data_IF_891377011470
#
_entry.id   IF_891377011470
#
_cell.length_a   1.000
_cell.length_b   1.000
_cell.length_c   1.000
_cell.angle_alpha   90.00
_cell.angle_beta   90.00
_cell.angle_gamma   90.00
#
_symmetry.space_group_name_H-M   'P 1'
#
loop_
_entity.id
_entity.type
_entity.pdbx_description
1 polymer ?
#
# COMPACT_ATOMS: atom_id res chain seq x y z
N UNK A 1 -20.89 -9.19 -13.90
CA UNK A 1 -19.21 -9.13 -13.28
C UNK A 1 -18.99 -10.01 -12.13
N UNK A 2 -18.02 -10.83 -12.48
CA UNK A 2 -17.68 -11.94 -11.12
C UNK A 2 -17.62 -11.13 -10.14
N UNK A 3 -17.58 -11.61 -8.71
CA UNK A 3 -17.45 -11.49 -7.52
C UNK A 3 -16.55 -12.30 -6.23
N UNK A 4 -16.04 -11.99 -5.86
CA UNK A 4 -15.16 -12.73 -5.22
C UNK A 4 -14.97 -11.90 -3.34
N UNK A 5 -15.98 -12.82 -2.75
CA UNK A 5 -15.93 -12.45 -0.95
C UNK A 5 -14.71 -12.21 -0.77
N UNK A 6 -14.66 -11.49 0.13
CA UNK A 6 -13.01 -11.78 0.98
C UNK A 6 -13.43 -12.51 1.61
N UNK A 7 -14.29 -12.00 2.85
CA UNK A 7 -14.11 -12.88 4.00
C UNK A 7 -14.42 -14.35 4.23
N UNK A 8 -14.97 -14.85 2.57
CA UNK A 8 -14.86 -16.72 2.65
C UNK A 8 -13.89 -17.00 1.45
N UNK A 9 -12.88 -15.72 0.67
CA UNK A 9 -12.04 -16.53 0.01
C UNK A 9 -10.36 -15.81 0.23
N UNK A 10 -10.56 -14.86 1.22
CA UNK A 10 -9.20 -15.09 1.76
C UNK A 10 -8.04 -16.46 2.16
N UNK A 11 -7.27 -16.07 1.77
CA UNK A 11 -6.65 -17.54 2.06
C UNK A 11 -6.91 -18.80 1.05
N UNK A 12 -7.92 -18.92 0.41
CA UNK A 12 -8.12 -19.92 -0.70
C UNK A 12 -8.41 -19.12 -1.88
N UNK A 13 -8.47 -20.75 -2.84
CA UNK A 13 -8.29 -20.05 -4.20
C UNK A 13 -9.37 -21.29 -5.17
N UNK A 14 -10.19 -21.51 -4.27
CA UNK A 14 -11.39 -22.09 -5.11
C UNK A 14 -11.70 -21.68 -5.99
N UNK A 15 -12.27 -20.20 -6.04
CA UNK A 15 -12.86 -19.18 -7.53
C UNK A 15 -12.24 -19.71 -8.31
N UNK A 16 -10.52 -19.47 -8.82
CA UNK A 16 -9.76 -19.89 -9.96
C UNK A 16 -10.15 -20.98 -10.10
N UNK A 17 -9.77 -22.30 -9.40
CA UNK A 17 -10.35 -23.65 -9.75
C UNK A 17 -11.84 -23.60 -10.32
N UNK A 18 -12.58 -23.64 -10.01
CA UNK A 18 -14.21 -23.79 -9.87
C UNK A 18 -14.50 -22.65 -11.50
N UNK A 19 -13.58 -21.54 -11.86
CA UNK A 19 -13.88 -21.15 -12.74
C UNK A 19 -14.84 -19.95 -12.36
N UNK A 20 -15.49 -19.82 -11.32
CA UNK A 20 -16.22 -18.61 -11.11
C UNK A 20 -15.52 -16.92 -11.04
N UNK A 21 -14.47 -17.23 -10.76
CA UNK A 21 -13.25 -15.58 -10.98
C UNK A 21 -12.17 -16.08 -11.75
N UNK A 22 -11.83 -15.76 -12.89
CA UNK A 22 -10.86 -16.04 -13.45
C UNK A 22 -9.38 -14.53 -13.13
N UNK A 23 -8.35 -15.25 -13.44
CA UNK A 23 -6.94 -13.90 -13.26
C UNK A 23 -7.58 -12.65 -13.73
N UNK A 24 -8.70 -12.88 -15.16
CA UNK A 24 -8.72 -11.82 -16.33
C UNK A 24 -10.19 -11.29 -15.05
N UNK A 25 -10.78 -11.77 -14.48
CA UNK A 25 -12.14 -11.22 -13.46
C UNK A 25 -11.30 -10.43 -12.44
N UNK A 26 -10.14 -11.25 -12.03
CA UNK A 26 -9.49 -10.12 -10.72
C UNK A 26 -8.96 -8.94 -11.21
N UNK A 27 -7.99 -8.98 -12.32
CA UNK A 27 -7.58 -8.06 -12.74
C UNK A 27 -8.66 -6.55 -13.31
N UNK A 28 -9.50 -7.39 -13.57
CA UNK A 28 -10.32 -6.32 -14.28
C UNK A 28 -10.49 -5.63 -13.13
N UNK A 29 -11.42 -6.38 -12.22
CA UNK A 29 -11.72 -5.59 -10.56
C UNK A 29 -10.54 -4.88 -10.02
N UNK A 30 -9.33 -5.34 -9.63
CA UNK A 30 -8.52 -4.28 -9.59
C UNK A 30 -7.88 -3.35 -10.33
N UNK A 31 -8.37 -3.35 -11.36
CA UNK A 31 -8.07 -1.90 -12.53
C UNK A 31 -9.30 -0.95 -12.26
N UNK A 32 -10.82 -1.04 -12.32
CA UNK A 32 -11.78 -0.36 -12.11
C UNK A 32 -12.45 -0.36 -10.59
N UNK A 33 -11.84 -0.72 -9.62
CA UNK A 33 -12.61 -0.31 -8.37
C UNK A 33 -11.68 0.70 -7.85
N UNK A 34 -12.00 1.17 -6.62
CA UNK A 34 -11.28 2.01 -5.97
C UNK A 34 -11.15 1.22 -4.67
N UNK A 35 -9.75 1.51 -4.48
CA UNK A 35 -9.03 1.17 -3.40
C UNK A 35 -9.90 1.68 -2.09
N UNK A 36 -9.98 1.08 -0.86
CA UNK A 36 -10.22 1.69 0.31
C UNK A 36 -8.85 2.96 1.10
N UNK A 37 -9.53 4.27 1.76
CA UNK A 37 -8.95 5.06 2.17
C UNK A 37 -8.15 4.50 3.27
N UNK A 38 -6.76 4.81 2.92
CA UNK A 38 -5.57 4.62 4.32
C UNK A 38 -6.40 5.65 5.22
N UNK A 39 -7.42 5.04 6.20
CA UNK A 39 -7.59 5.74 7.68
C UNK A 39 -7.69 4.05 8.76
N UNK A 40 -7.97 4.67 9.79
CA UNK A 40 -8.41 3.68 10.84
C UNK A 40 -9.74 2.47 10.83
N UNK A 41 -10.25 2.71 9.59
CA UNK A 41 -11.42 1.51 9.07
C UNK A 41 -10.89 0.59 8.50
N UNK A 42 -11.01 -0.39 8.73
CA UNK A 42 -10.79 -2.01 8.52
C UNK A 42 -12.12 -2.72 7.82
N UNK A 43 -12.26 -3.31 6.48
CA UNK A 43 -13.26 -4.12 6.12
C UNK A 43 -13.26 -5.18 7.22
N UNK A 44 -14.57 -5.74 7.15
CA UNK A 44 -14.83 -6.90 8.30
C UNK A 44 -14.03 -7.87 8.21
N UNK A 45 -14.09 -8.19 7.39
CA UNK A 45 -12.89 -9.98 6.60
C UNK A 45 -11.79 -9.52 7.17
N UNK A 46 -11.38 -8.02 7.05
CA UNK A 46 -9.74 -7.79 7.86
C UNK A 46 -9.64 -7.93 9.22
N UNK A 47 -10.84 -7.48 9.85
CA UNK A 47 -10.93 -7.02 10.91
C UNK A 47 -11.04 -8.58 12.20
N UNK A 48 -11.74 -9.25 11.67
CA UNK A 48 -12.66 -10.25 12.08
C UNK A 48 -12.47 -11.42 11.74
N UNK A 49 -11.77 -11.93 10.64
CA UNK A 49 -12.05 -12.97 9.92
C UNK A 49 -10.50 -13.36 9.27
N UNK A 50 -9.41 -13.21 9.56
CA UNK A 50 -8.05 -12.95 9.10
C UNK A 50 -7.52 -14.52 9.53
N UNK A 51 -7.37 -15.19 8.25
CA UNK A 51 -7.03 -16.90 8.07
C UNK A 51 -8.22 -17.50 9.10
N UNK A 52 -9.50 -17.22 8.81
CA UNK A 52 -11.00 -17.67 9.65
C UNK A 52 -10.53 -19.12 8.85
N UNK A 53 -11.04 -20.23 9.48
CA UNK A 53 -11.00 -21.52 8.64
C UNK A 53 -12.58 -21.90 8.56
N UNK A 54 -13.07 -21.88 7.43
CA UNK A 54 -14.58 -22.10 6.75
C UNK A 54 -15.19 -22.78 7.58
N UNK A 55 -16.59 -22.81 8.12
CA UNK A 55 -17.27 -22.81 8.42
C UNK A 55 -16.90 -23.10 10.32
N UNK A 56 -16.11 -22.73 10.79
CA UNK A 56 -15.69 -22.63 12.22
C UNK A 56 -15.91 -21.14 12.84
N UNK A 57 -16.78 -21.15 13.36
CA UNK A 57 -16.66 -19.47 14.21
C UNK A 57 -15.96 -19.32 15.31
N UNK A 58 -15.97 -18.41 14.94
CA UNK A 58 -14.61 -17.55 15.68
C UNK A 58 -13.42 -18.42 15.51
N UNK A 59 -12.90 -18.53 14.30
CA UNK A 59 -11.84 -19.05 14.12
C UNK A 59 -10.67 -17.94 13.42
N UNK A 60 -11.47 -16.70 13.23
CA UNK A 60 -10.34 -15.66 12.43
C UNK A 60 -9.82 -14.75 13.36
N UNK A 61 -8.76 -13.70 13.07
CA UNK A 61 -7.99 -13.07 14.04
C UNK A 61 -8.50 -11.64 13.32
N UNK A 62 -8.15 -10.56 14.62
CA UNK A 62 -8.32 -9.00 14.22
C UNK A 62 -6.61 -8.69 13.66
N UNK A 63 -6.26 -8.76 12.51
CA UNK A 63 -5.74 -8.26 11.53
C UNK A 63 -4.58 -6.57 11.95
N UNK A 64 -5.06 -5.75 12.46
CA UNK A 64 -5.11 -4.48 12.61
C UNK A 64 -4.68 -4.84 14.49
N UNK A 65 -5.43 -5.83 15.20
CA UNK A 65 -5.23 -5.90 16.95
C UNK A 65 -3.37 -7.07 16.64
N UNK A 66 -3.63 -7.85 15.73
CA UNK A 66 -2.05 -8.36 15.85
C UNK A 66 -1.07 -7.24 15.59
N UNK A 67 -1.45 -6.61 14.09
CA UNK A 67 -0.26 -5.65 14.05
C UNK A 67 -0.11 -4.54 15.19
N UNK A 68 -0.62 -3.77 16.05
CA UNK A 68 -0.60 -3.56 17.77
C UNK A 68 0.44 -4.36 18.37
N UNK A 69 -0.64 -5.81 18.30
CA UNK A 69 0.80 -6.91 19.35
C UNK A 69 2.04 -7.27 18.69
N UNK A 70 2.33 -7.09 17.45
CA UNK A 70 3.89 -7.31 16.70
C UNK A 70 4.37 -6.63 17.08
N UNK A 71 4.08 -5.13 16.92
CA UNK A 71 4.85 -4.04 17.20
C UNK A 71 5.36 -3.85 18.38
N UNK A 72 4.69 -3.86 19.50
CA UNK A 72 5.00 -4.45 21.22
C UNK A 72 6.02 -5.45 21.42
N UNK A 73 5.83 -6.41 20.64
CA UNK A 73 6.37 -7.84 21.13
C UNK A 73 8.09 -7.32 20.19
N UNK A 74 7.88 -6.75 19.08
CA UNK A 74 9.20 -5.90 18.18
C UNK A 74 10.11 -5.26 19.03
N UNK A 75 9.58 -4.72 20.10
CA UNK A 75 10.45 -3.51 20.72
C UNK A 75 9.94 -1.82 19.95
N UNK A 76 9.21 -2.23 19.20
CA UNK A 76 9.04 -0.91 18.32
C UNK A 76 9.13 0.44 18.67
N UNK A 77 9.08 1.31 18.98
CA UNK A 77 8.84 2.50 19.74
C UNK A 77 8.03 3.16 19.27
N UNK A 78 7.26 4.05 20.37
CA UNK A 78 5.80 4.90 20.18
C UNK A 78 6.20 5.86 19.91
N UNK A 79 4.66 6.25 18.87
CA UNK A 79 4.50 7.32 17.91
C UNK A 79 4.70 8.43 18.45
N UNK A 80 4.76 8.91 19.45
CA UNK A 80 5.76 10.42 20.01
C UNK A 80 7.22 10.12 20.18
N UNK A 81 7.62 9.45 20.37
CA UNK A 81 8.96 9.37 20.47
C UNK A 81 9.70 9.01 18.83
N UNK A 82 9.18 8.57 18.08
CA UNK A 82 9.82 8.32 16.68
C UNK A 82 9.13 9.63 16.20
N UNK A 83 8.31 10.32 16.51
CA UNK A 83 8.14 12.25 15.85
C UNK A 83 9.42 12.74 16.23
N UNK A 84 10.11 12.49 17.26
CA UNK A 84 11.79 13.24 17.82
C UNK A 84 12.47 13.12 16.48
N UNK A 85 12.35 11.92 15.85
CA UNK A 85 13.64 11.63 15.03
C UNK A 85 12.92 12.33 13.46
N UNK A 86 12.09 13.04 13.58
CA UNK A 86 11.66 13.27 12.16
C UNK A 86 11.69 15.02 12.24
N UNK A 87 12.32 15.59 11.74
CA UNK A 87 12.29 17.01 10.86
C UNK A 87 10.79 17.80 11.17
N UNK A 88 10.83 18.82 11.53
CA UNK A 88 9.82 19.72 11.60
C UNK A 88 8.64 18.91 12.86
N UNK A 89 8.69 17.79 13.57
CA UNK A 89 7.94 17.66 14.34
C UNK A 89 8.73 17.02 16.10
N UNK A 90 8.37 17.64 17.07
CA UNK A 90 8.26 17.78 18.03
C UNK A 90 7.61 16.50 18.96
N UNK A 91 8.26 15.65 19.95
CA UNK A 91 7.53 15.09 21.44
C UNK A 91 6.77 15.96 21.76
N UNK A 92 5.19 15.42 22.08
CA UNK A 92 4.02 16.20 22.46
C UNK A 92 3.76 16.07 23.99
N UNK A 93 3.17 16.83 24.54
CA UNK A 93 2.90 16.75 26.38
C UNK A 93 1.58 15.99 26.77
N UNK A 94 0.99 16.34 25.53
CA UNK A 94 -0.59 16.18 26.08
C UNK A 94 -1.19 15.42 24.17
N UNK A 95 -2.26 14.50 24.63
CA UNK A 95 -3.12 14.87 23.11
C UNK A 95 -3.77 15.77 22.31
N UNK A 96 -4.10 17.01 22.73
CA UNK A 96 -4.63 18.26 22.41
C UNK A 96 -3.25 19.20 21.39
N UNK A 97 -1.72 18.39 22.02
CA UNK A 97 -0.68 18.78 21.18
C UNK A 97 -0.46 18.71 19.43
N UNK A 98 -1.60 17.50 19.36
CA UNK A 98 -1.54 16.55 18.21
C UNK A 98 -2.44 17.15 17.26
N UNK A 99 -2.88 18.68 17.42
CA UNK A 99 -4.36 19.11 16.41
C UNK A 99 -3.88 19.35 15.00
N UNK A 100 -2.75 19.35 15.13
CA UNK A 100 -2.03 19.79 14.08
C UNK A 100 -1.77 19.14 12.66
N UNK A 101 -1.49 17.58 13.93
CA UNK A 101 -1.03 16.13 12.41
C UNK A 101 -2.29 15.06 12.65
N UNK A 102 -3.46 15.62 13.40
CA UNK A 102 -4.32 14.57 14.27
C UNK A 102 -5.99 15.21 13.92
N UNK A 103 -6.64 14.30 13.74
CA UNK A 103 -8.06 15.26 13.63
C UNK A 103 -8.84 15.21 15.07
N UNK A 104 -9.50 16.19 15.53
CA UNK A 104 -9.99 15.85 17.14
C UNK A 104 -10.96 14.65 17.11
N UNK A 105 -11.42 14.37 16.24
CA UNK A 105 -12.52 12.88 16.63
C UNK A 105 -11.60 12.15 16.88
N UNK A 106 -10.21 12.06 16.03
CA UNK A 106 -9.10 10.93 16.61
C UNK A 106 -8.68 10.89 17.61
N UNK A 107 -7.89 12.27 18.24
CA UNK A 107 -7.56 13.03 19.47
C UNK A 107 -8.68 12.59 20.49
N UNK A 108 -10.04 12.41 20.48
CA UNK A 108 -10.60 12.21 21.56
C UNK A 108 -10.97 10.48 21.53
N UNK A 109 -10.45 9.57 20.31
CA UNK A 109 -10.04 8.57 20.29
C UNK A 109 -9.06 7.58 21.20
N UNK A 110 -8.17 8.50 21.02
CA UNK A 110 -6.63 8.51 21.44
C UNK A 110 -6.81 8.27 23.18
N UNK A 111 -7.42 9.61 23.47
CA UNK A 111 -7.74 9.84 25.08
C UNK A 111 -8.56 9.11 25.60
N UNK A 112 -9.61 8.12 24.92
CA UNK A 112 -10.75 6.84 25.54
C UNK A 112 -9.93 5.69 25.57
N UNK A 113 -8.73 5.68 24.46
CA UNK A 113 -7.57 4.52 24.52
C UNK A 113 -6.24 4.39 25.48
N UNK A 114 -5.71 5.67 25.14
CA UNK A 114 -4.29 5.66 26.33
C UNK A 114 -4.38 6.31 27.51
N UNK A 115 -3.44 5.93 28.76
CA UNK A 115 -2.99 7.19 29.39
C UNK A 115 -2.34 8.23 29.24
N UNK A 116 -1.53 8.07 28.16
CA UNK A 116 -0.40 8.94 28.14
C UNK A 116 -0.57 9.01 26.74
N UNK A 117 -0.10 10.11 26.01
CA UNK A 117 0.26 10.60 24.44
C UNK A 117 1.53 9.35 24.29
N UNK A 118 2.58 9.45 25.37
CA UNK A 118 3.64 8.34 24.93
C UNK A 118 3.27 7.17 24.69
N UNK A 119 2.10 6.84 25.64
CA UNK A 119 2.14 5.12 25.24
C UNK A 119 1.17 4.91 23.89
N UNK A 120 0.87 5.61 23.01
CA UNK A 120 0.44 5.79 21.37
C UNK A 120 1.47 4.30 20.72
N UNK A 121 1.13 3.60 20.38
CA UNK A 121 1.47 2.65 19.46
C UNK A 121 1.97 3.32 18.20
N UNK A 122 2.89 3.23 17.66
CA UNK A 122 3.28 3.60 16.08
C UNK A 122 2.21 3.56 15.19
N UNK A 123 2.19 2.64 14.90
CA UNK A 123 0.78 1.84 13.96
C UNK A 123 -0.74 2.31 13.80
N UNK A 124 -0.86 2.64 15.37
CA UNK A 124 -2.15 3.37 15.33
C UNK A 124 -2.05 4.85 15.35
N UNK A 125 -0.22 5.69 16.30
CA UNK A 125 -0.66 6.94 15.63
C UNK A 125 -0.23 7.17 13.99
N UNK A 126 0.20 6.59 13.06
CA UNK A 126 0.04 6.61 11.71
C UNK A 126 -0.88 6.19 11.18
N UNK A 127 -1.93 5.90 10.97
CA UNK A 127 -3.25 5.74 11.10
C UNK A 127 -4.06 7.20 11.15
N UNK A 128 -4.20 7.71 12.15
CA UNK A 128 -4.29 8.44 12.60
C UNK A 128 -4.28 9.92 12.03
N UNK A 129 -2.91 10.28 11.73
CA UNK A 129 -2.85 11.51 11.15
C UNK A 129 -3.01 11.74 9.96
N UNK A 130 -3.76 13.07 9.83
CA UNK A 130 -3.96 13.93 8.47
C UNK A 130 -3.12 13.44 7.55
N UNK A 131 -3.28 13.13 6.22
CA UNK A 131 -2.53 13.15 5.16
C UNK A 131 -1.76 14.44 4.93
N UNK A 132 -0.67 14.68 4.15
CA UNK A 132 -0.01 15.63 4.11
C UNK A 132 -0.24 16.41 3.41
N UNK A 133 -1.37 16.01 2.19
CA UNK A 133 -1.68 16.89 1.45
C UNK A 133 -3.11 15.98 0.44
N UNK A 134 -3.38 16.56 -0.55
CA UNK A 134 -4.65 16.15 -1.09
C UNK A 134 -4.42 14.81 -2.20
N UNK A 135 -3.31 14.74 -2.37
CA UNK A 135 -2.68 13.21 -2.97
C UNK A 135 -2.09 12.14 -2.35
N UNK A 136 -1.65 12.86 -1.18
CA UNK A 136 -1.22 12.04 -0.09
C UNK A 136 -1.83 10.52 0.07
N UNK A 137 -1.10 9.26 0.64
CA UNK A 137 -1.96 8.38 1.43
C UNK A 137 -1.66 8.85 2.95
N UNK A 138 -0.53 9.29 3.31
CA UNK A 138 -0.18 9.32 4.95
C UNK A 138 0.41 10.24 5.59
N UNK A 139 0.17 10.53 6.62
CA UNK A 139 0.54 11.76 7.31
C UNK A 139 2.08 11.92 7.25
N UNK A 140 2.70 13.02 7.99
CA UNK A 140 4.27 13.78 7.85
C UNK A 140 5.26 12.56 8.73
N UNK A 141 4.31 11.41 9.62
CA UNK A 141 5.70 10.74 10.05
C UNK A 141 5.54 9.35 9.39
N UNK A 142 4.39 8.73 8.95
CA UNK A 142 4.32 7.85 8.01
C UNK A 142 5.33 8.23 6.66
N UNK A 143 4.96 9.24 5.69
CA UNK A 143 5.21 9.87 5.20
C UNK A 143 7.26 9.63 4.97
N UNK A 144 7.69 10.20 6.32
CA UNK A 144 8.95 10.42 6.35
C UNK A 144 9.34 8.95 6.21
N UNK A 145 9.19 8.05 7.24
CA UNK A 145 9.52 6.62 7.41
C UNK A 145 9.60 5.76 5.90
N UNK A 146 8.70 6.10 5.28
CA UNK A 146 9.12 5.26 4.01
C UNK A 146 9.21 6.04 3.41
N UNK A 147 9.76 7.12 2.89
CA UNK A 147 10.66 7.92 2.08
C UNK A 147 11.72 7.88 2.73
N UNK A 148 12.59 7.50 3.75
CA UNK A 148 13.91 7.46 4.25
C UNK A 148 14.40 5.66 3.66
N UNK A 149 13.39 4.61 4.12
CA UNK A 149 13.01 3.63 3.70
C UNK A 149 13.39 3.23 2.14
N UNK A 150 12.45 4.04 1.56
CA UNK A 150 12.64 4.20 0.64
C UNK A 150 13.61 4.64 -0.46
N UNK A 151 14.41 5.93 -0.36
CA UNK A 151 15.51 5.80 -0.42
C UNK A 151 16.84 5.54 0.05
N UNK A 152 16.95 4.88 1.16
CA UNK A 152 17.65 4.01 1.37
C UNK A 152 18.29 2.70 0.52
N UNK A 153 16.97 1.88 0.17
CA UNK A 153 16.61 1.16 -0.98
C UNK A 153 17.67 1.16 -2.12
N UNK A 154 16.72 2.60 -2.80
CA UNK A 154 17.35 3.05 -3.97
C UNK A 154 18.37 3.17 -4.12
N UNK A 155 19.01 3.70 -2.80
CA UNK A 155 20.64 4.66 -3.04
C UNK A 155 21.66 3.40 -2.73
N UNK A 156 21.42 2.40 -1.33
CA UNK A 156 22.04 1.60 -1.12
C UNK A 156 22.05 0.48 -1.97
N UNK A 157 20.99 0.12 -2.87
CA UNK A 157 21.46 -0.66 -3.90
C UNK A 157 22.65 -0.57 -5.42
N UNK A 158 23.56 -0.92 -5.16
CA UNK A 158 24.38 -0.95 -6.39
C UNK A 158 23.98 -1.66 -7.62
N UNK A 159 23.16 -2.09 -7.87
CA UNK A 159 22.33 -2.50 -8.99
C UNK A 159 21.26 -2.31 -9.35
N UNK A 160 20.20 -1.17 -8.90
CA UNK A 160 19.47 -0.36 -9.06
C UNK A 160 19.95 0.56 -10.32
N UNK A 161 17.94 0.44 -11.34
CA UNK A 161 18.28 0.45 -12.28
C UNK A 161 18.59 1.49 -13.33
N UNK A 162 19.05 2.54 -12.34
CA UNK A 162 19.04 4.24 -13.02
C UNK A 162 20.95 4.32 -12.34
N UNK A 163 21.17 3.32 -11.91
CA UNK A 163 22.70 2.80 -11.74
C UNK A 163 23.65 3.34 -13.17
N UNK A 164 24.50 4.33 -13.26
CA UNK A 164 25.35 4.19 -14.67
C UNK A 164 26.53 3.76 -14.18
N UNK A 165 27.16 3.79 -13.29
CA UNK A 165 28.32 3.63 -12.67
C UNK A 165 28.84 2.23 -12.25
N UNK A 166 28.18 1.31 -12.30
CA UNK A 166 28.19 -0.25 -12.11
C UNK A 166 28.33 -1.26 -12.85
N UNK A 167 28.96 -2.42 -12.37
CA UNK A 167 29.36 -3.16 -13.22
C UNK A 167 27.75 -3.92 -14.24
N UNK A 168 26.64 -3.72 -13.59
CA UNK A 168 25.39 -4.13 -14.40
C UNK A 168 24.53 -2.98 -14.96
N UNK A 169 25.36 -1.30 -14.69
CA UNK A 169 24.85 -0.72 -15.61
C UNK A 169 24.13 -0.77 -16.38
N UNK A 170 22.93 -0.32 -16.78
CA UNK A 170 22.10 -0.51 -18.15
C UNK A 170 22.58 1.19 -19.15
N UNK A 171 22.57 0.46 -20.32
CA UNK A 171 22.79 1.06 -21.78
C UNK A 171 21.79 2.25 -21.71
N UNK A 172 22.20 3.13 -22.44
CA UNK A 172 20.99 4.14 -22.64
C UNK A 172 19.46 3.84 -23.34
N UNK A 173 19.97 2.68 -23.87
CA UNK A 173 18.85 2.13 -24.68
C UNK A 173 17.53 1.68 -23.86
N UNK A 174 18.72 0.26 -23.49
CA UNK A 174 17.79 -0.24 -21.80
C UNK A 174 17.02 0.32 -21.11
N UNK A 175 17.74 1.65 -20.27
CA UNK A 175 16.88 2.49 -19.60
C UNK A 175 16.07 3.02 -20.28
N UNK A 176 15.61 4.06 -21.17
CA UNK A 176 14.73 4.05 -22.11
C UNK A 176 13.33 3.19 -22.16
N UNK A 177 14.14 2.33 -22.41
CA UNK A 177 12.62 1.49 -22.58
C UNK A 177 12.17 0.84 -21.20
N UNK A 178 13.05 0.67 -19.96
CA UNK A 178 12.30 0.15 -18.59
C UNK A 178 11.50 1.42 -18.13
N UNK A 179 12.17 2.39 -18.48
CA UNK A 179 11.45 3.83 -17.94
C UNK A 179 9.99 4.40 -18.67
N UNK A 180 10.27 3.83 -19.94
CA UNK A 180 9.00 4.01 -20.78
C UNK A 180 7.94 2.95 -20.55
N UNK A 181 7.87 1.96 -20.32
CA UNK A 181 6.97 0.66 -19.71
C UNK A 181 6.54 1.01 -18.40
N UNK A 182 4.86 1.10 -18.83
CA UNK A 182 4.09 1.11 -17.30
C UNK A 182 3.52 0.07 -16.95
N UNK A 183 3.25 0.05 -15.55
CA UNK A 183 2.08 -1.38 -15.42
C UNK A 183 0.34 -1.79 -15.91
N UNK A 184 0.45 -0.30 -16.13
CA UNK A 184 -0.91 -0.62 -17.52
C UNK A 184 -0.84 -1.21 -18.70
N UNK A 185 0.65 -0.91 -19.26
CA UNK A 185 1.06 -1.79 -20.44
C UNK A 185 1.27 -3.36 -20.35
N UNK A 186 2.28 -3.52 -18.84
CA UNK A 186 2.08 -4.57 -18.45
C UNK A 186 0.93 -5.64 -17.93
N UNK A 187 -0.15 -5.05 -17.75
CA UNK A 187 -1.19 -6.10 -17.37
C UNK A 187 -1.93 -6.08 -18.93
N UNK A 188 -1.77 -5.02 -19.65
CA UNK A 188 -2.37 -5.55 -20.80
C UNK A 188 -2.03 -6.52 -21.87
N UNK A 189 -0.56 -6.38 -22.09
CA UNK A 189 0.48 -7.36 -22.46
C UNK A 189 0.04 -9.21 -21.91
N UNK A 190 -0.05 -9.00 -20.33
CA UNK A 190 -0.34 -10.27 -19.77
C UNK A 190 -1.84 -10.67 -19.33
N UNK A 191 -2.85 -9.90 -19.60
CA UNK A 191 -4.40 -10.66 -19.13
C UNK A 191 -4.84 -10.39 -21.07
N UNK A 192 -5.45 -11.44 -21.13
CA UNK A 192 -6.09 -12.11 -22.30
C UNK A 192 -7.39 -11.35 -22.50
N UNK A 193 -7.96 -10.61 -23.25
CA UNK A 193 -9.20 -10.12 -23.25
C UNK A 193 -9.10 -8.63 -22.47
N UNK A 194 -8.59 -8.13 -21.65
CA UNK A 194 -8.29 -6.85 -21.37
C UNK A 194 -8.21 -6.03 -22.49
N UNK A 195 -9.11 -4.86 -22.50
CA UNK A 195 -9.16 -3.63 -23.50
C UNK A 195 -8.98 -2.20 -23.30
N UNK A 196 -8.91 -2.10 -22.03
CA UNK A 196 -8.95 -0.65 -21.34
C UNK A 196 -8.58 -0.66 -20.46
N UNK A 197 -7.69 0.21 -20.16
CA UNK A 197 -6.88 0.45 -18.57
C UNK A 197 -6.59 1.76 -18.79
N UNK A 198 -6.66 2.37 -17.35
CA UNK A 198 -6.41 3.68 -17.26
C UNK A 198 -4.87 3.81 -17.50
N UNK A 199 -4.44 4.66 -18.33
CA UNK A 199 -3.18 5.52 -18.23
C UNK A 199 -2.67 5.87 -16.87
N UNK A 200 -2.89 5.87 -15.87
CA UNK A 200 -1.80 5.65 -14.59
C UNK A 200 -2.87 4.59 -13.64
N UNK A 201 -2.58 3.43 -13.48
CA UNK A 201 -3.53 2.29 -13.07
C UNK A 201 -3.46 2.43 -11.98
N UNK A 202 -2.90 3.52 -11.13
CA UNK A 202 -2.97 3.71 -9.18
C UNK A 202 -4.16 5.10 -9.29
N UNK A 203 -4.44 5.46 -10.24
CA UNK A 203 -5.33 6.87 -10.55
C UNK A 203 -6.47 6.17 -10.59
N UNK A 204 -7.64 5.62 -9.53
CA UNK A 204 -8.96 5.36 -9.95
C UNK A 204 -9.58 6.28 -11.06
N UNK A 205 -9.70 7.35 -11.10
CA UNK A 205 -10.06 8.53 -12.34
C UNK A 205 -9.20 8.96 -13.37
N UNK A 206 -8.28 8.24 -13.06
CA UNK A 206 -7.32 8.40 -14.69
C UNK A 206 -8.02 8.60 -16.01
N UNK A 207 -7.37 8.65 -17.08
CA UNK A 207 -8.39 8.47 -18.40
C UNK A 207 -7.89 7.34 -18.52
N UNK A 208 -8.90 6.76 -19.50
CA UNK A 208 -9.00 5.16 -20.04
C UNK A 208 -8.11 5.16 -20.97
N UNK A 209 -6.78 4.23 -21.56
CA UNK A 209 -6.93 3.63 -22.98
C UNK A 209 -6.71 2.53 -23.49
N UNK A 210 -6.72 2.09 -24.55
CA UNK A 210 -7.21 1.12 -24.96
C UNK A 210 -5.60 0.51 -25.05
N UNK A 211 -5.91 -0.99 -24.82
CA UNK A 211 -4.56 -1.69 -24.50
C UNK A 211 -3.77 -1.96 -26.07
N UNK A 212 -4.58 -1.68 -27.07
CA UNK A 212 -3.92 -1.64 -28.81
C UNK A 212 -2.69 -0.44 -28.75
N UNK A 213 -3.32 0.75 -28.29
CA UNK A 213 -2.47 1.55 -27.97
C UNK A 213 -0.99 2.07 -27.52
N UNK A 214 -0.79 1.06 -26.79
CA UNK A 214 0.40 0.67 -26.62
C UNK A 214 1.31 0.32 -27.54
N UNK A 215 2.61 0.65 -27.44
CA UNK A 215 4.01 -0.40 -28.40
C UNK A 215 4.16 -1.75 -27.55
N UNK A 216 4.34 -2.35 -28.01
CA UNK A 216 4.86 -3.88 -27.27
C UNK A 216 6.19 -3.59 -26.93
N UNK A 217 6.48 -4.51 -25.74
CA UNK A 217 7.85 -4.26 -24.91
C UNK A 217 8.60 -4.67 -25.87
N UNK A 218 9.40 -4.34 -26.56
CA UNK A 218 10.51 -4.77 -27.30
C UNK A 218 11.99 -5.84 -26.74
N UNK A 219 11.49 -6.98 -26.46
CA UNK A 219 12.74 -7.11 -25.79
C UNK A 219 13.96 -7.63 -26.81
N UNK A 220 14.05 -7.46 -27.89
CA UNK A 220 14.88 -7.73 -28.87
C UNK A 220 16.28 -6.25 -28.75
N UNK A 221 15.51 -5.18 -28.32
CA UNK A 221 16.10 -3.61 -28.23
C UNK A 221 17.06 -3.23 -26.82
N UNK A 222 17.05 -4.95 -26.26
CA UNK A 222 17.45 -4.69 -24.70
C UNK A 222 18.77 -6.03 -24.39
N UNK A 223 18.45 -6.95 -25.58
CA UNK A 223 19.22 -8.26 -25.81
C UNK A 223 19.88 -8.47 -26.28
N UNK A 224 20.20 -7.34 -27.03
CA UNK A 224 21.58 -7.69 -28.90
C UNK A 224 22.19 -6.13 -28.96
#
# INVERSE_FOLDING_TARGET
GAYVDLGVNIFYTDSLYDRSATVFHMAQGMVNTAGMATDRQFAFPIRNQMFEIRGKKASGVDLPAVNVQRAREMGVQGYNEVRTKIPGLARVASFDALSNEIDAANIQLLKNTYTSVDDIDLYVGLLMEKKSDTIASLGPTGGTIIAEQFSSFKKGDRFFYESTDSAGALTQAEYDAIKGFTFSQLICENTDGMIMVPEDIFQHNARKVRCADFKPFTMASILY
#
